data_IF_441300329307
#
_entry.id   IF_441300329307
#
_cell.length_a   1.000
_cell.length_b   1.000
_cell.length_c   1.000
_cell.angle_alpha   90.00
_cell.angle_beta   90.00
_cell.angle_gamma   90.00
#
_symmetry.space_group_name_H-M   'P 1'
#
loop_
_entity.id
_entity.type
_entity.pdbx_description
1 polymer ?
#
# COMPACT_ATOMS: atom_id res chain seq x y z
N UNK A 1 13.55 -3.24 -11.09
CA UNK A 1 13.20 -2.63 -9.58
C UNK A 1 14.36 -1.79 -9.36
N UNK A 2 15.57 -2.60 -9.53
CA UNK A 2 17.16 -2.38 -9.00
C UNK A 2 17.60 -1.37 -8.60
N UNK A 3 16.83 -0.12 -9.35
CA UNK A 3 17.64 1.25 -8.94
C UNK A 3 16.28 2.29 -8.69
N UNK A 4 15.10 1.63 -8.20
CA UNK A 4 14.59 2.43 -7.49
C UNK A 4 14.23 2.27 -5.83
N UNK A 5 13.09 3.02 -5.52
CA UNK A 5 13.00 3.41 -3.99
C UNK A 5 11.49 2.80 -4.15
N UNK A 6 11.19 1.09 -3.56
CA UNK A 6 10.12 0.58 -3.81
C UNK A 6 8.91 0.74 -2.80
N UNK A 7 8.08 1.49 -2.67
CA UNK A 7 7.08 1.55 -1.78
C UNK A 7 5.79 0.52 -1.81
N UNK A 8 5.86 -0.43 -0.92
CA UNK A 8 4.43 -1.09 -1.23
C UNK A 8 3.24 -0.67 -0.37
N UNK A 9 2.00 -0.65 -0.78
CA UNK A 9 0.92 0.33 -0.46
C UNK A 9 -0.15 -1.04 -0.01
N UNK A 10 -0.42 -0.95 0.84
CA UNK A 10 -2.02 -2.22 1.50
C UNK A 10 -2.96 -1.52 1.75
N UNK A 11 -3.83 -0.81 0.78
CA UNK A 11 -4.55 0.14 1.19
C UNK A 11 -6.04 -0.74 0.18
N UNK A 12 -7.06 0.14 0.09
CA UNK A 12 -8.10 0.04 -0.40
C UNK A 12 -8.37 0.88 -1.77
N UNK A 13 -8.46 0.23 -3.21
CA UNK A 13 -8.18 1.08 -4.39
C UNK A 13 -9.29 1.82 -4.47
N UNK A 14 -10.12 2.36 -3.96
CA UNK A 14 -11.10 3.70 -3.75
C UNK A 14 -9.82 5.03 -3.19
N UNK A 15 -9.15 4.57 -2.64
CA UNK A 15 -8.50 5.97 -2.05
C UNK A 15 -6.60 5.85 -3.03
N UNK A 16 -6.67 5.06 -3.95
CA UNK A 16 -5.67 5.17 -4.75
C UNK A 16 -5.23 6.74 -5.53
N UNK A 17 -6.36 7.54 -5.55
CA UNK A 17 -6.18 8.66 -5.68
C UNK A 17 -5.33 9.88 -4.83
N UNK A 18 -5.34 9.59 -4.01
CA UNK A 18 -4.41 10.37 -2.87
C UNK A 18 -2.89 9.55 -2.88
N UNK A 19 -2.79 8.81 -3.81
CA UNK A 19 -1.25 8.87 -4.31
C UNK A 19 -0.84 9.58 -5.81
N UNK A 20 -1.82 10.20 -6.23
CA UNK A 20 -1.67 10.87 -7.34
C UNK A 20 -0.56 12.16 -7.46
N UNK A 21 0.68 12.11 -8.14
CA UNK A 21 1.17 13.29 -8.00
C UNK A 21 1.94 13.88 -9.57
N UNK A 22 2.27 15.17 -9.17
CA UNK A 22 2.68 16.08 -10.59
C UNK A 22 3.96 16.04 -10.85
N UNK A 23 4.95 15.48 -10.88
CA UNK A 23 4.72 14.61 -12.17
C UNK A 23 4.53 13.16 -11.59
N UNK A 24 3.89 12.27 -12.46
CA UNK A 24 3.12 11.26 -11.79
C UNK A 24 4.40 10.49 -11.75
N UNK A 25 4.17 9.56 -11.05
CA UNK A 25 5.04 8.63 -10.68
C UNK A 25 5.01 7.30 -10.99
N UNK A 26 6.09 6.51 -11.59
CA UNK A 26 6.01 4.57 -11.96
C UNK A 26 5.18 3.82 -10.77
N UNK A 27 3.90 2.98 -11.10
CA UNK A 27 3.39 2.22 -10.29
C UNK A 27 2.72 0.88 -10.74
N UNK A 28 2.73 0.26 -10.15
CA UNK A 28 2.46 -1.39 -10.15
C UNK A 28 0.95 -1.91 -9.31
N UNK A 29 0.12 -2.21 -9.65
CA UNK A 29 -1.11 -3.02 -8.95
C UNK A 29 -0.49 -4.51 -9.11
N UNK A 30 -0.38 -5.06 -7.81
CA UNK A 30 -0.14 -6.15 -8.08
C UNK A 30 -1.74 -7.35 -7.02
N UNK A 31 -1.74 -8.36 -8.06
CA UNK A 31 -2.91 -9.39 -7.96
C UNK A 31 -2.19 -10.29 -7.71
N UNK A 32 -3.33 -11.37 -7.04
CA UNK A 32 -2.66 -12.53 -6.46
C UNK A 32 -3.07 -13.34 -7.56
N UNK A 33 -2.68 -14.08 -8.08
CA UNK A 33 -2.53 -15.32 -8.72
C UNK A 33 -1.65 -16.56 -8.34
N UNK A 34 -2.67 -18.07 -8.37
CA UNK A 34 -1.81 -18.70 -7.86
C UNK A 34 -0.97 -19.26 -6.23
N UNK A 35 -1.38 -18.35 -5.50
CA UNK A 35 -1.07 -17.97 -4.46
C UNK A 35 0.59 -17.11 -3.91
N UNK A 36 0.62 -16.10 -5.17
CA UNK A 36 1.68 -15.20 -5.19
C UNK A 36 0.97 -14.28 -6.15
N UNK A 37 1.92 -13.23 -4.97
CA UNK A 37 1.51 -11.49 -5.90
C UNK A 37 2.36 -11.10 -6.92
N UNK A 38 1.42 -10.83 -7.92
CA UNK A 38 2.35 -10.80 -9.08
C UNK A 38 1.48 -9.17 -9.81
N UNK A 39 2.53 -8.86 -10.83
CA UNK A 39 2.19 -7.62 -11.39
C UNK A 39 0.42 -8.00 -12.20
N UNK A 40 -0.38 -6.80 -12.15
CA UNK A 40 -1.39 -7.39 -12.95
C UNK A 40 -1.01 -6.81 -14.51
N UNK A 41 -1.94 -7.54 -15.48
CA UNK A 41 -1.70 -6.75 -17.10
C UNK A 41 -1.93 -5.43 -16.70
N UNK A 42 -0.97 -4.75 -18.12
CA UNK A 42 -1.02 -3.54 -17.96
C UNK A 42 -0.03 -2.85 -17.16
N UNK A 43 0.82 -3.45 -16.31
CA UNK A 43 1.53 -3.01 -15.34
C UNK A 43 2.94 -3.13 -15.65
N UNK A 44 4.15 -2.48 -15.13
CA UNK A 44 4.14 -1.03 -14.95
C UNK A 44 3.43 -0.12 -15.70
N UNK A 45 2.93 1.09 -14.92
CA UNK A 45 2.41 2.28 -15.67
C UNK A 45 2.44 3.64 -14.70
N UNK A 46 2.22 4.83 -15.16
CA UNK A 46 2.47 5.80 -14.39
C UNK A 46 0.99 5.87 -13.63
N UNK A 47 1.01 6.49 -12.40
CA UNK A 47 -0.32 6.58 -11.54
C UNK A 47 -0.46 8.04 -11.79
N UNK A 48 -1.34 8.47 -13.13
CA UNK A 48 -2.30 9.76 -13.24
C UNK A 48 -3.63 9.82 -12.53
N UNK A 49 -4.47 10.94 -12.58
CA UNK A 49 -5.49 10.93 -11.94
C UNK A 49 -6.54 10.26 -12.30
N UNK A 50 -6.67 9.82 -13.70
CA UNK A 50 -7.75 9.04 -14.53
C UNK A 50 -7.04 7.84 -14.30
N UNK A 51 -5.97 7.77 -14.38
CA UNK A 51 -5.32 6.30 -13.64
C UNK A 51 -6.18 5.24 -12.36
N UNK A 52 -6.27 6.49 -11.49
CA UNK A 52 -6.25 6.17 -10.53
C UNK A 52 -7.86 6.34 -10.32
N UNK A 53 -8.53 6.49 -10.76
CA UNK A 53 -10.19 6.76 -11.31
C UNK A 53 -10.46 5.62 -11.61
N UNK A 54 -9.62 4.88 -13.04
CA UNK A 54 -10.19 3.62 -13.29
C UNK A 54 -9.78 2.44 -12.15
N UNK A 55 -8.55 2.63 -11.31
CA UNK A 55 -8.33 1.38 -10.63
C UNK A 55 -9.64 1.30 -9.40
N UNK A 56 -10.26 2.70 -9.32
CA UNK A 56 -11.39 2.17 -8.21
C UNK A 56 -12.55 1.43 -8.67
N UNK A 57 -12.65 0.79 -9.60
CA UNK A 57 -13.33 0.22 -10.62
C UNK A 57 -12.91 -1.19 -10.44
N UNK A 58 -11.75 -1.49 -9.65
CA UNK A 58 -11.27 -3.19 -10.04
C UNK A 58 -11.90 -3.96 -9.01
N UNK A 59 -12.00 -5.40 -9.55
CA UNK A 59 -13.31 -5.78 -8.56
C UNK A 59 -11.81 -7.37 -8.31
N UNK A 60 -11.00 -6.66 -7.22
CA UNK A 60 -10.13 -8.00 -7.45
C UNK A 60 -10.35 -8.71 -6.26
N UNK A 61 -9.99 -10.39 -6.52
CA UNK A 61 -10.39 -11.31 -5.47
C UNK A 61 -9.22 -10.74 -4.65
N UNK A 62 -9.68 -10.43 -3.08
CA UNK A 62 -8.91 -9.88 -2.19
C UNK A 62 -8.80 -11.32 -1.08
N UNK A 63 -7.40 -12.01 -0.98
CA UNK A 63 -7.31 -13.19 0.26
C UNK A 63 -6.40 -12.34 1.07
N UNK A 64 -6.94 -11.77 2.34
CA UNK A 64 -6.20 -11.33 3.19
C UNK A 64 -5.20 -12.66 3.78
N UNK A 65 -5.83 -14.10 4.14
CA UNK A 65 -4.23 -15.14 4.18
C UNK A 65 -3.37 -14.84 2.96
N UNK A 66 -3.42 -14.86 1.83
CA UNK A 66 -2.58 -14.53 0.93
C UNK A 66 -1.70 -13.56 0.95
N UNK A 67 -2.03 -12.06 1.82
CA UNK A 67 -1.30 -10.80 2.11
C UNK A 67 -0.28 -11.26 3.00
N UNK A 68 -0.80 -11.96 4.31
CA UNK A 68 -0.35 -12.18 4.87
C UNK A 68 1.28 -12.69 5.19
N UNK A 69 0.86 -13.98 4.19
CA UNK A 69 1.80 -15.24 3.27
C UNK A 69 2.55 -14.14 3.04
N UNK A 70 2.67 -13.18 1.64
CA UNK A 70 2.90 -12.57 1.43
C UNK A 70 3.93 -11.50 2.29
N UNK A 71 3.88 -10.96 2.87
CA UNK A 71 4.06 -10.10 4.32
C UNK A 71 5.59 -10.83 4.87
N UNK A 72 4.94 -11.72 5.13
CA UNK A 72 5.73 -12.63 6.39
C UNK A 72 7.12 -13.22 5.25
N UNK A 73 6.77 -13.14 4.18
CA UNK A 73 8.36 -13.22 3.11
C UNK A 73 9.02 -12.09 2.40
N UNK A 74 8.30 -10.79 2.64
CA UNK A 74 8.74 -9.63 2.20
C UNK A 74 10.03 -9.22 2.02
N UNK A 75 11.13 -10.39 2.23
CA UNK A 75 12.68 -9.96 2.46
C UNK A 75 12.96 -9.11 1.10
N UNK A 76 13.52 -7.95 1.46
CA UNK A 76 14.40 -7.63 0.27
C UNK A 76 13.11 -6.91 -0.76
N UNK A 77 12.15 -6.84 -0.78
CA UNK A 77 10.88 -6.42 -1.77
C UNK A 77 10.71 -5.32 -2.12
N UNK A 78 10.37 -4.85 -0.81
CA UNK A 78 10.05 -3.15 -0.77
C UNK A 78 11.49 -2.27 0.20
N UNK A 79 11.24 -1.18 0.16
CA UNK A 79 11.79 -0.04 0.52
C UNK A 79 11.29 0.24 2.19
N UNK A 80 10.05 0.09 1.59
CA UNK A 80 9.03 0.89 2.41
C UNK A 80 7.78 0.02 1.99
N UNK A 81 6.79 0.33 3.72
CA UNK A 81 6.00 -0.71 3.52
C UNK A 81 4.65 0.26 4.72
N UNK A 82 3.47 0.54 3.65
CA UNK A 82 2.31 1.76 3.99
C UNK A 82 1.96 0.62 4.54
N UNK A 83 0.67 0.29 5.31
CA UNK A 83 -0.80 -0.05 6.14
C UNK A 83 -1.73 1.24 5.71
N UNK A 84 -2.75 0.79 5.10
CA UNK A 84 -4.25 1.43 4.97
C UNK A 84 -4.85 0.66 6.33
N UNK A 85 -5.27 2.26 7.03
CA UNK A 85 -6.24 1.35 8.24
C UNK A 85 -7.53 1.85 7.82
N UNK A 86 -7.99 0.73 6.45
CA UNK A 86 -9.79 0.63 6.35
C UNK A 86 -10.40 -0.38 7.18
N UNK A 87 -11.54 -0.14 7.51
CA UNK A 87 -12.58 -0.89 7.90
C UNK A 87 -12.02 -2.22 8.67
N UNK A 88 -10.90 -1.81 9.60
CA UNK A 88 -10.27 -2.36 10.22
C UNK A 88 -9.17 -3.31 9.81
N UNK A 89 -8.58 -3.16 8.68
CA UNK A 89 -8.03 -4.32 8.39
C UNK A 89 -6.75 -4.10 8.29
N UNK A 90 -6.34 -2.93 8.52
CA UNK A 90 -4.92 -2.93 8.51
C UNK A 90 -3.96 -2.89 9.50
N UNK A 91 -4.80 -3.28 10.81
CA UNK A 91 -4.26 -4.06 12.62
C UNK A 91 -4.12 -5.72 11.92
N UNK A 92 -4.33 -6.26 11.19
CA UNK A 92 -4.44 -7.99 10.99
C UNK A 92 -3.00 -7.59 9.59
N UNK A 93 -3.10 -7.09 8.71
CA UNK A 93 -2.07 -6.83 7.92
C UNK A 93 -1.01 -6.45 8.66
N UNK A 94 -0.60 -5.55 9.50
CA UNK A 94 0.43 -5.12 10.54
C UNK A 94 1.18 -6.28 11.09
N UNK A 95 0.41 -6.89 11.82
CA UNK A 95 0.73 -7.83 12.80
C UNK A 95 1.23 -8.93 11.59
N UNK A 96 1.24 -9.28 10.81
CA UNK A 96 1.73 -9.96 9.48
C UNK A 96 3.37 -9.57 8.76
N UNK A 97 3.81 -8.11 9.22
CA UNK A 97 5.40 -7.93 8.83
C UNK A 97 6.22 -8.10 9.88
N UNK A 98 7.33 -8.43 9.62
CA UNK A 98 8.55 -8.91 10.27
C UNK A 98 8.86 -7.48 11.25
N UNK A 99 8.78 -8.02 12.61
CA UNK A 99 9.07 -6.94 13.29
C UNK A 99 10.52 -5.87 13.43
N UNK A 100 11.23 -7.06 12.63
CA UNK A 100 12.61 -5.67 12.43
C UNK A 100 12.21 -4.86 11.09
N UNK A 101 11.25 -4.64 10.22
CA UNK A 101 10.97 -4.12 9.39
C UNK A 101 9.70 -2.81 10.06
N UNK A 102 8.91 -3.06 11.13
CA UNK A 102 8.16 -1.90 11.31
C UNK A 102 8.41 -0.70 11.93
N UNK A 103 9.44 -0.63 12.63
CA UNK A 103 9.82 0.76 13.10
C UNK A 103 10.14 1.66 12.24
N UNK A 104 11.15 1.15 11.25
CA UNK A 104 11.77 2.39 10.41
C UNK A 104 11.40 1.60 8.78
N UNK A 105 10.90 1.29 8.33
CA UNK A 105 10.50 0.61 7.00
C UNK A 105 9.23 0.08 7.12
N UNK A 106 8.26 0.52 7.85
CA UNK A 106 6.90 0.70 8.23
C UNK A 106 6.18 1.83 8.30
N UNK A 107 5.02 2.43 7.80
CA UNK A 107 4.36 3.35 8.23
C UNK A 107 2.16 2.83 8.12
N UNK A 108 1.78 3.41 9.12
CA UNK A 108 0.63 3.19 8.89
C UNK A 108 -0.11 4.56 8.77
N UNK A 109 -0.75 4.42 7.60
CA UNK A 109 -2.02 5.48 7.15
C UNK A 109 -3.15 5.56 7.25
N UNK A 110 -3.76 6.52 7.43
CA UNK A 110 -5.39 6.77 7.87
C UNK A 110 -5.71 7.91 7.19
N UNK A 111 -7.00 8.01 7.27
CA UNK A 111 -7.98 9.19 6.71
C UNK A 111 -8.10 9.91 7.85
N UNK A 112 -8.98 10.18 8.54
CA UNK A 112 -9.17 11.86 9.28
C UNK A 112 -8.41 11.05 10.92
N UNK A 113 -8.76 10.15 11.49
CA UNK A 113 -8.31 9.66 12.39
C UNK A 113 -7.74 7.99 12.47
N UNK A 114 -7.32 7.56 13.73
CA UNK A 114 -6.42 6.58 14.00
C UNK A 114 -6.70 6.00 15.28
N UNK A 115 -8.39 5.40 16.02
CA UNK A 115 -8.33 5.09 17.54
C UNK A 115 -7.54 4.11 17.56
N UNK A 116 -6.63 2.94 16.58
CA UNK A 116 -6.31 1.89 16.90
C UNK A 116 -4.71 1.97 17.29
N UNK A 117 -4.14 3.52 16.95
CA UNK A 117 -2.66 3.93 17.41
C UNK A 117 -1.36 3.42 18.09
N UNK A 118 -2.82 3.08 19.88
CA UNK A 118 -1.59 2.25 20.54
C UNK A 118 -1.59 0.62 20.30
N UNK A 119 -2.13 0.09 19.58
CA UNK A 119 -2.13 -1.14 19.13
C UNK A 119 -0.88 -1.42 18.06
N UNK A 120 -1.00 -0.79 17.44
CA UNK A 120 0.12 -0.30 16.68
C UNK A 120 1.47 0.06 17.10
N UNK A 121 1.57 0.93 17.99
CA UNK A 121 2.70 1.15 19.09
C UNK A 121 3.35 0.03 19.59
N UNK A 122 2.26 -0.87 20.53
CA UNK A 122 2.79 -1.97 20.76
C UNK A 122 3.21 -2.99 19.85
N UNK A 123 3.02 -3.25 18.75
CA UNK A 123 3.77 -4.00 17.91
C UNK A 123 5.21 -3.49 17.40
N UNK A 124 5.50 -2.28 17.56
CA UNK A 124 6.87 -1.25 17.25
C UNK A 124 6.45 -0.49 15.95
N UNK A 125 5.39 -0.13 15.56
CA UNK A 125 5.10 0.96 14.78
C UNK A 125 5.43 2.23 15.23
N UNK A 126 5.90 3.03 14.68
CA UNK A 126 6.35 4.50 15.22
C UNK A 126 5.94 5.97 14.06
N UNK A 127 5.28 5.23 12.92
CA UNK A 127 5.36 6.46 11.89
C UNK A 127 4.10 6.26 11.11
N UNK A 128 3.15 7.27 11.57
CA UNK A 128 1.95 7.49 12.01
C UNK A 128 1.36 8.29 10.67
N UNK A 129 0.58 8.94 9.88
CA UNK A 129 0.40 9.83 8.82
C UNK A 129 -0.97 9.75 8.13
N UNK A 130 -1.81 10.73 7.88
CA UNK A 130 -2.79 10.70 7.09
C UNK A 130 -2.35 10.67 5.48
N UNK A 131 -3.45 9.68 4.79
CA UNK A 131 -3.90 9.30 3.52
C UNK A 131 -2.76 10.26 2.65
N UNK A 132 -3.24 11.34 2.50
CA UNK A 132 -2.61 12.44 1.63
C UNK A 132 -1.61 13.00 1.95
N UNK A 133 -0.71 12.53 3.08
CA UNK A 133 0.85 13.08 3.17
C UNK A 133 1.42 11.64 2.76
N UNK A 134 0.72 10.55 2.47
CA UNK A 134 1.89 9.33 1.47
C UNK A 134 2.80 9.51 0.92
N UNK A 135 2.70 10.30 -0.26
CA UNK A 135 3.40 10.34 -1.57
C UNK A 135 4.43 11.15 -1.00
N UNK A 136 4.26 12.45 -0.60
CA UNK A 136 5.36 13.56 -0.16
C UNK A 136 5.97 12.69 0.52
N UNK A 137 5.72 12.28 1.86
CA UNK A 137 6.22 11.28 2.78
C UNK A 137 7.56 10.68 1.91
N UNK A 138 7.04 9.59 1.12
CA UNK A 138 7.70 8.67 0.30
C UNK A 138 8.98 9.32 -0.53
N UNK A 139 8.05 10.15 -1.14
CA UNK A 139 9.17 11.05 -2.04
C UNK A 139 10.26 11.56 -1.56
N UNK A 140 10.11 12.48 0.06
CA UNK A 140 11.63 12.55 0.56
C UNK A 140 12.42 11.21 1.03
N UNK A 141 11.44 10.21 1.17
CA UNK A 141 12.78 8.83 1.61
C UNK A 141 13.19 8.31 0.65
N UNK A 142 13.15 8.49 -0.55
CA UNK A 142 13.20 7.95 -2.35
C UNK A 142 14.28 8.62 -2.20
N UNK A 143 14.40 10.29 -2.10
CA UNK A 143 15.61 11.08 -2.44
C UNK A 143 16.51 10.76 -1.33
N UNK A 144 16.49 10.69 -0.15
CA UNK A 144 17.44 10.40 0.86
C UNK A 144 18.03 9.34 -0.14
N UNK A 145 17.36 8.25 0.01
CA UNK A 145 18.06 7.04 -1.19
C UNK A 145 18.58 7.02 -1.87
N UNK A 146 18.49 8.28 -2.56
CA UNK A 146 19.25 8.80 -4.13
C UNK A 146 18.33 7.52 -5.10
N UNK A 147 17.18 7.29 -5.17
CA UNK A 147 16.55 6.34 -5.80
C UNK A 147 15.60 6.92 -6.39
N UNK A 148 14.93 7.47 -7.43
CA UNK A 148 13.11 7.19 -8.29
C UNK A 148 12.83 6.37 -7.13
N UNK A 149 11.20 6.81 -6.69
CA UNK A 149 10.11 6.58 -6.05
C UNK A 149 9.34 5.10 -6.89
N UNK A 150 9.27 4.55 -6.99
CA UNK A 150 8.01 3.23 -7.64
C UNK A 150 7.10 3.05 -6.32
N UNK A 151 5.55 2.71 -6.78
CA UNK A 151 4.59 2.61 -5.58
C UNK A 151 4.28 0.64 -6.40
N UNK A 152 4.35 0.37 -5.59
CA UNK A 152 3.79 -1.18 -5.54
C UNK A 152 2.32 -1.07 -4.89
N UNK A 153 1.31 -1.75 -4.67
CA UNK A 153 -0.19 -1.80 -4.36
C UNK A 153 -0.78 -3.30 -4.23
N UNK A 154 -0.99 -3.24 -3.51
CA UNK A 154 -1.77 -4.57 -2.93
C UNK A 154 -3.20 -4.04 -2.29
N UNK A 155 -4.80 -4.49 -3.33
CA UNK A 155 -6.14 -3.98 -2.54
C UNK A 155 -6.28 -4.86 -1.45
N UNK A 156 -6.92 -4.17 -0.47
CA UNK A 156 -6.85 -4.70 0.98
C UNK A 156 -8.57 -5.41 1.05
N UNK A 157 -9.34 -4.45 0.26
CA UNK A 157 -10.70 -4.81 0.74
C UNK A 157 -11.17 -5.34 -0.91
N UNK A 158 -12.06 -6.61 -0.86
CA UNK A 158 -12.72 -7.03 -2.49
C UNK A 158 -13.90 -5.75 -2.31
N UNK A 159 -14.04 -5.37 -3.46
CA UNK A 159 -15.84 -4.85 -3.73
C UNK A 159 -16.06 -5.66 -4.79
N UNK A 160 -17.25 -6.01 -4.80
CA UNK A 160 -18.34 -6.51 -5.57
C UNK A 160 -19.75 -6.30 -6.00
N UNK A 161 -20.52 -6.54 -6.56
CA UNK A 161 -21.84 -6.29 -6.52
C UNK A 161 -22.48 -5.90 -5.17
N UNK A 162 -22.62 -6.38 -4.25
CA UNK A 162 -22.74 -6.28 -3.08
C UNK A 162 -22.66 -5.53 -2.06
N UNK A 163 -21.26 -4.90 -2.31
CA UNK A 163 -20.61 -3.74 -1.32
C UNK A 163 -19.94 -2.90 -1.64
N UNK A 164 -19.59 -2.83 -3.32
CA UNK A 164 -19.51 -1.47 -4.02
C UNK A 164 -20.43 -0.32 -3.92
N UNK A 165 -19.76 0.89 -2.50
CA UNK A 165 -20.23 2.20 -2.70
C UNK A 165 -19.96 3.12 -3.78
N UNK A 166 -20.24 3.25 -4.75
CA UNK A 166 -19.71 4.39 -5.66
C UNK A 166 -19.49 5.71 -4.62
N UNK A 167 -18.64 6.17 -4.25
CA UNK A 167 -18.04 7.52 -3.54
C UNK A 167 -18.60 8.76 -3.94
#
# INVERSE_FOLDING_TARGET
MANQFAALILDDEVTVGHFVTTPPVPWIRLTQRNGNYQAAEGYPNLLTAEQAKFEMRNWDEVSLPAIMRALAKLDGFADYVLFGNNAGQGLQLAQSLPPNLAGNRAAIIYGESLPEIKEYEKMGYRIFFRRSEAVSRLLELAKNASRPLALCFINTIQHNEFNYHDP
#
